data_IF_402159919204
#
_entry.id   IF_402159919204
#
_cell.length_a   1.000
_cell.length_b   1.000
_cell.length_c   1.000
_cell.angle_alpha   90.00
_cell.angle_beta   90.00
_cell.angle_gamma   90.00
#
_symmetry.space_group_name_H-M   'P 1'
#
loop_
_entity.id
_entity.type
_entity.pdbx_description
1 polymer ?
#
# COMPACT_ATOMS: atom_id res chain seq x y z
N UNK A 1 -18.46 -5.66 11.81
CA UNK A 1 -17.33 -4.82 11.19
C UNK A 1 -16.61 -5.94 11.07
N UNK A 2 -16.15 -6.42 9.90
CA UNK A 2 -14.74 -6.71 9.35
C UNK A 2 -13.26 -6.40 9.63
N UNK A 3 -12.97 -7.60 10.56
CA UNK A 3 -11.36 -7.17 10.28
C UNK A 3 -10.82 -7.68 8.88
N UNK A 4 -9.90 -6.48 8.20
CA UNK A 4 -9.42 -6.83 7.23
C UNK A 4 -8.60 -7.37 7.57
N UNK A 5 -7.91 -8.67 6.66
CA UNK A 5 -7.19 -9.64 6.96
C UNK A 5 -6.44 -9.85 5.69
N UNK A 6 -5.47 -8.88 5.64
CA UNK A 6 -4.12 -8.29 4.41
C UNK A 6 -2.88 -9.67 4.49
N UNK A 7 -2.23 -10.07 3.86
CA UNK A 7 -1.13 -10.95 3.84
C UNK A 7 0.13 -10.00 2.38
N UNK A 8 0.67 -10.18 2.69
CA UNK A 8 2.03 -9.03 2.00
C UNK A 8 3.02 -9.81 1.93
N UNK A 9 3.53 -10.00 0.29
CA UNK A 9 4.49 -10.43 0.03
C UNK A 9 5.48 -10.18 -0.99
N UNK A 10 6.85 -10.34 -0.55
CA UNK A 10 8.01 -9.70 -1.69
C UNK A 10 7.80 -10.81 -3.48
N UNK A 11 7.74 -10.09 -4.30
CA UNK A 11 7.85 -10.56 -5.60
C UNK A 11 9.22 -10.98 -5.71
N UNK A 12 9.34 -12.32 -6.52
CA UNK A 12 10.71 -13.15 -6.69
C UNK A 12 10.55 -13.11 -8.15
N UNK A 13 9.58 -12.83 -9.34
CA UNK A 13 9.87 -13.16 -10.50
C UNK A 13 8.54 -12.01 -11.13
N UNK A 14 8.72 -11.51 -12.38
CA UNK A 14 7.92 -10.99 -13.18
C UNK A 14 7.05 -11.65 -13.81
N UNK A 15 6.78 -13.22 -13.71
CA UNK A 15 5.74 -13.88 -14.28
C UNK A 15 4.51 -13.44 -14.23
N UNK A 16 3.70 -12.91 -13.30
CA UNK A 16 2.79 -11.75 -12.72
C UNK A 16 2.39 -11.45 -14.59
N UNK A 17 3.14 -10.36 -15.26
CA UNK A 17 2.79 -9.75 -15.78
C UNK A 17 1.62 -9.82 -16.84
N UNK A 18 1.48 -11.55 -17.57
CA UNK A 18 1.14 -11.93 -18.31
C UNK A 18 -0.46 -12.19 -17.80
N UNK A 19 -0.61 -12.40 -16.09
CA UNK A 19 -1.64 -12.09 -15.94
C UNK A 19 -2.67 -11.12 -15.33
N UNK A 20 -1.81 -9.99 -15.71
CA UNK A 20 -2.58 -8.47 -15.54
C UNK A 20 -4.01 -8.65 -15.85
N UNK A 21 -4.96 -8.31 -15.29
CA UNK A 21 -6.43 -8.09 -15.45
C UNK A 21 -6.31 -6.32 -15.97
N UNK A 22 -5.81 -5.56 -15.13
CA UNK A 22 -5.99 -3.91 -15.21
C UNK A 22 -4.96 -3.71 -13.93
N UNK A 23 -4.68 -2.27 -14.51
CA UNK A 23 -3.74 -1.70 -13.19
C UNK A 23 -3.79 -0.07 -13.33
N UNK A 24 -3.41 0.49 -12.19
CA UNK A 24 -4.35 2.02 -11.83
C UNK A 24 -3.05 2.54 -11.43
N UNK A 25 -2.74 3.48 -11.10
CA UNK A 25 -2.15 4.45 -10.75
C UNK A 25 -2.58 5.10 -9.37
N UNK A 26 -1.52 4.59 -8.05
CA UNK A 26 -1.59 5.79 -6.96
C UNK A 26 -0.76 6.55 -6.52
N UNK A 27 -1.25 7.93 -5.92
CA UNK A 27 -0.68 8.57 -5.50
C UNK A 27 -1.26 8.99 -3.76
N UNK A 28 0.04 8.91 -2.90
CA UNK A 28 -0.70 9.47 -1.18
C UNK A 28 0.49 10.28 -0.72
N UNK A 29 0.20 10.70 0.00
CA UNK A 29 0.49 11.38 1.20
C UNK A 29 -0.45 11.83 2.54
N UNK A 30 0.76 12.41 3.32
CA UNK A 30 0.06 12.72 4.95
C UNK A 30 0.10 13.23 5.25
N UNK A 31 -0.91 14.19 5.62
CA UNK A 31 -1.20 15.69 6.18
C UNK A 31 -0.95 16.16 7.64
N UNK A 32 0.10 16.58 7.72
CA UNK A 32 0.35 17.29 9.28
C UNK A 32 1.45 16.05 9.85
N UNK A 33 1.10 16.42 11.26
CA UNK A 33 2.01 15.37 12.33
C UNK A 33 1.39 15.59 13.61
N UNK A 34 0.17 15.10 13.75
CA UNK A 34 -1.38 15.05 14.27
C UNK A 34 -0.94 13.59 15.74
N UNK A 35 -0.30 13.54 16.62
CA UNK A 35 -0.55 12.84 17.62
C UNK A 35 -1.93 11.85 18.06
N UNK A 36 -3.34 12.54 17.37
CA UNK A 36 -4.77 12.01 17.80
C UNK A 36 -4.83 11.34 15.87
N UNK A 37 -4.59 11.69 14.95
CA UNK A 37 -5.30 11.07 13.68
C UNK A 37 -3.62 10.96 12.78
N UNK A 38 -4.05 10.42 11.90
CA UNK A 38 -3.45 10.38 10.62
C UNK A 38 -4.55 10.33 9.63
N UNK A 39 -4.02 11.65 8.79
CA UNK A 39 -4.97 12.35 7.35
C UNK A 39 -3.86 11.98 6.50
N UNK A 40 -4.63 10.97 5.25
CA UNK A 40 -4.04 10.72 4.42
C UNK A 40 -4.64 11.22 2.90
N UNK A 41 -3.93 11.91 1.77
CA UNK A 41 -4.96 12.11 0.87
C UNK A 41 -4.04 11.05 -0.41
N UNK A 42 -5.33 10.40 -0.61
CA UNK A 42 -4.50 9.32 -1.72
C UNK A 42 -5.89 9.53 -3.34
N UNK A 43 -5.18 9.52 -4.45
CA UNK A 43 -5.73 9.45 -6.31
C UNK A 43 -4.96 7.77 -5.88
N UNK A 44 -6.14 7.60 -6.94
CA UNK A 44 -6.71 5.78 -7.46
C UNK A 44 -6.74 6.56 -8.94
N UNK A 45 -6.01 6.27 -9.75
CA UNK A 45 -6.24 6.53 -11.07
C UNK A 45 -6.73 8.02 -10.94
N UNK A 46 -8.28 8.11 -11.28
CA UNK A 46 -9.51 9.30 -11.62
C UNK A 46 -9.89 10.05 -10.04
N UNK A 47 -9.78 8.99 -9.18
CA UNK A 47 -10.53 9.04 -7.70
C UNK A 47 -9.86 9.48 -7.40
N UNK A 48 -10.27 10.76 -6.01
CA UNK A 48 -9.59 10.91 -5.16
C UNK A 48 -10.60 10.69 -3.73
N UNK A 49 -9.94 10.67 -2.49
CA UNK A 49 -10.00 10.47 -1.42
C UNK A 49 -9.24 10.94 -0.16
N UNK A 50 -9.89 11.58 0.81
CA UNK A 50 -8.98 11.83 2.11
C UNK A 50 -9.90 10.65 3.33
N UNK A 51 -8.96 9.88 3.89
CA UNK A 51 -8.80 9.08 4.41
C UNK A 51 -8.42 9.64 6.15
N UNK A 52 -9.25 9.67 7.14
CA UNK A 52 -8.78 10.27 8.59
C UNK A 52 -9.29 8.86 9.75
N UNK A 53 -7.95 8.86 9.56
CA UNK A 53 -7.99 7.43 10.95
C UNK A 53 -7.14 7.68 12.57
N UNK A 54 -7.63 7.71 13.33
CA UNK A 54 -8.01 8.02 14.94
C UNK A 54 -6.62 7.16 15.60
N UNK A 55 -5.31 7.72 16.05
CA UNK A 55 -4.17 6.88 16.19
C UNK A 55 -4.51 6.15 17.74
N UNK A 56 -5.72 6.05 18.23
CA UNK A 56 -6.20 5.40 19.21
C UNK A 56 -5.48 3.89 19.47
N UNK A 57 -4.86 3.31 20.22
CA UNK A 57 -4.39 1.87 20.89
C UNK A 57 -5.81 1.21 20.81
N UNK A 58 -6.52 0.31 20.42
CA UNK A 58 -7.50 -0.59 20.32
C UNK A 58 -7.82 -1.14 19.09
N UNK A 59 -8.18 -2.40 18.67
CA UNK A 59 -9.07 -3.25 17.75
C UNK A 59 -9.93 -2.86 16.95
N UNK A 60 -10.39 -1.25 17.30
CA UNK A 60 -11.60 -0.30 16.59
C UNK A 60 -11.02 1.12 16.71
N UNK A 61 -10.82 1.55 15.33
CA UNK A 61 -10.47 3.05 15.35
C UNK A 61 -11.47 3.73 14.88
N UNK A 62 -11.85 4.97 14.79
CA UNK A 62 -12.28 5.80 14.32
C UNK A 62 -11.49 6.04 12.85
N UNK A 63 -12.79 5.86 11.87
CA UNK A 63 -11.75 6.15 10.48
C UNK A 63 -13.26 7.00 9.58
N UNK A 64 -12.43 8.12 8.70
CA UNK A 64 -13.38 8.94 7.85
C UNK A 64 -12.91 8.80 6.37
N UNK A 65 -13.67 8.46 5.70
CA UNK A 65 -13.66 8.57 4.52
C UNK A 65 -14.04 9.73 3.51
N UNK A 66 -13.67 10.74 2.98
CA UNK A 66 -14.29 11.40 2.41
C UNK A 66 -14.01 11.81 0.67
N UNK A 67 -14.99 11.91 -0.35
CA UNK A 67 -14.23 11.70 -1.89
C UNK A 67 -13.78 13.36 -1.57
N UNK A 68 -12.58 13.34 -2.18
CA UNK A 68 -11.79 14.89 -2.90
C UNK A 68 -12.08 15.38 -4.51
N UNK A 69 -12.30 16.50 -5.26
CA UNK A 69 -12.07 16.93 -6.17
C UNK A 69 -10.50 16.32 -6.71
N UNK A 70 -10.13 15.58 -7.81
CA UNK A 70 -9.03 15.12 -8.59
C UNK A 70 -7.74 16.46 -8.28
N UNK A 71 -8.37 17.55 -8.94
CA UNK A 71 -7.66 18.74 -8.69
C UNK A 71 -7.03 19.43 -7.14
N UNK A 72 -8.70 19.15 -6.46
CA UNK A 72 -7.41 19.41 -5.03
C UNK A 72 -6.95 18.50 -4.38
N UNK A 73 -7.19 17.36 -4.72
CA UNK A 73 -5.83 15.96 -4.03
C UNK A 73 -4.76 16.64 -4.40
N UNK A 74 -4.55 16.44 -5.96
CA UNK A 74 -2.95 16.86 -6.67
C UNK A 74 -2.07 17.97 -5.58
N UNK A 75 -3.04 18.96 -5.63
CA UNK A 75 -2.66 20.10 -4.94
C UNK A 75 -2.36 19.87 -3.44
N UNK A 76 -2.58 18.73 -3.06
CA UNK A 76 -2.50 18.91 -1.51
C UNK A 76 -1.22 18.05 -1.01
N UNK A 77 -1.47 16.83 -2.46
CA UNK A 77 -0.44 16.18 -2.04
C UNK A 77 1.17 16.85 -2.81
N UNK A 78 0.82 18.01 -3.64
CA UNK A 78 2.07 18.44 -4.37
C UNK A 78 2.49 19.62 -3.06
N UNK A 79 2.00 20.26 -2.46
CA UNK A 79 1.99 21.36 -2.02
C UNK A 79 2.04 21.17 0.12
N UNK A 80 1.11 20.40 0.30
CA UNK A 80 0.83 20.65 1.92
C UNK A 80 1.51 18.85 2.43
N UNK A 81 1.27 18.12 1.32
CA UNK A 81 1.78 16.27 2.19
C UNK A 81 3.19 16.67 2.45
N UNK A 82 3.76 15.76 3.51
CA UNK A 82 5.02 15.49 3.80
C UNK A 82 5.78 14.41 2.54
N UNK A 83 6.56 14.65 2.62
CA UNK A 83 7.68 14.13 1.45
C UNK A 83 8.31 12.69 2.10
N UNK A 84 8.66 11.81 1.71
CA UNK A 84 8.49 11.73 -0.26
C UNK A 84 6.88 11.21 -0.19
N UNK A 85 6.26 11.24 -1.20
CA UNK A 85 5.11 10.75 -1.52
C UNK A 85 5.27 9.06 -1.75
N UNK A 86 3.94 8.54 -1.09
CA UNK A 86 4.13 7.25 -2.17
C UNK A 86 3.73 7.00 -3.32
N UNK A 87 4.32 6.80 -4.70
CA UNK A 87 3.51 6.61 -5.48
C UNK A 87 3.66 5.06 -5.95
N UNK A 88 3.27 4.79 -6.67
CA UNK A 88 2.72 3.11 -7.58
C UNK A 88 1.92 2.65 -8.55
N UNK A 89 2.27 1.97 -9.34
CA UNK A 89 1.09 1.41 -10.25
C UNK A 89 0.71 0.33 -9.60
N UNK A 90 -0.58 -0.23 -9.24
CA UNK A 90 -0.95 -1.51 -8.79
C UNK A 90 -1.64 -2.16 -9.94
N UNK A 91 -1.18 -3.46 -10.06
CA UNK A 91 -1.74 -4.14 -11.16
C UNK A 91 -2.44 -5.03 -10.32
N UNK A 92 -3.37 -5.62 -11.13
CA UNK A 92 -4.86 -6.51 -10.90
C UNK A 92 -4.69 -7.76 -11.20
N UNK A 93 -4.14 -9.13 -10.38
CA UNK A 93 -3.67 -10.15 -10.96
C UNK A 93 -4.67 -11.31 -10.52
N UNK A 94 -5.31 -11.54 -11.02
CA UNK A 94 -6.64 -12.94 -10.71
C UNK A 94 -5.25 -14.40 -10.82
N UNK A 95 -5.25 -14.88 -9.48
CA UNK A 95 -5.55 -16.21 -9.38
C UNK A 95 -5.95 -17.26 -8.03
N UNK A 96 -6.13 -18.23 -8.96
CA UNK A 96 -7.19 -19.53 -8.15
C UNK A 96 -8.66 -18.60 -7.67
N UNK A 97 -9.54 -18.03 -7.97
CA UNK A 97 -10.06 -17.35 -7.58
C UNK A 97 -10.08 -15.83 -6.58
N UNK A 98 -9.04 -15.75 -6.33
CA UNK A 98 -8.50 -14.13 -6.11
C UNK A 98 -8.25 -13.33 -6.23
N UNK A 99 -8.30 -12.06 -6.70
CA UNK A 99 -7.34 -10.84 -7.04
C UNK A 99 -6.03 -10.80 -6.07
N UNK A 100 -4.75 -10.60 -6.52
CA UNK A 100 -3.40 -10.40 -6.26
C UNK A 100 -3.72 -8.53 -6.68
N UNK A 101 -2.80 -8.18 -5.70
CA UNK A 101 -2.46 -7.09 -5.63
C UNK A 101 -1.10 -6.33 -6.12
N UNK A 102 -0.50 -6.64 -7.24
CA UNK A 102 1.29 -6.49 -7.02
C UNK A 102 1.38 -4.71 -7.46
N UNK A 103 1.98 -4.39 -6.66
CA UNK A 103 2.48 -2.72 -6.31
C UNK A 103 3.87 -2.68 -7.03
N UNK A 104 4.12 -2.17 -7.91
CA UNK A 104 5.64 -1.57 -8.46
C UNK A 104 5.52 -0.20 -7.95
N UNK A 105 6.49 0.39 -7.25
CA UNK A 105 6.38 1.68 -5.90
C UNK A 105 7.59 1.81 -7.25
N UNK A 106 6.90 4.18 -7.23
CA UNK A 106 7.87 4.33 -8.48
C UNK A 106 8.28 6.10 -7.22
N UNK A 107 9.43 6.61 -7.66
CA UNK A 107 10.31 7.24 -7.44
C UNK A 107 11.03 7.45 -6.20
N UNK A 108 10.70 7.95 -4.75
CA UNK A 108 11.97 7.92 -3.86
C UNK A 108 11.53 6.12 -3.11
N UNK A 109 10.03 5.24 -3.04
CA UNK A 109 10.35 3.66 -3.37
C UNK A 109 10.57 2.91 -4.52
N UNK A 110 11.22 3.38 -5.57
CA UNK A 110 11.41 2.67 -7.06
C UNK A 110 12.36 1.45 -6.76
N UNK A 111 11.87 0.74 -7.75
CA UNK A 111 12.61 -0.90 -7.35
C UNK A 111 12.39 -1.63 -5.65
N UNK A 112 11.04 -1.27 -5.15
CA UNK A 112 10.18 -2.29 -4.79
C UNK A 112 8.80 -2.68 -5.21
N UNK A 113 8.78 -3.81 -5.35
CA UNK A 113 7.44 -4.93 -5.73
C UNK A 113 7.08 -5.77 -4.48
N UNK A 114 5.72 -5.42 -4.27
CA UNK A 114 5.51 -6.19 -3.41
C UNK A 114 3.86 -6.56 -3.75
N UNK A 115 3.09 -8.28 -3.51
CA UNK A 115 1.62 -8.11 -3.51
C UNK A 115 0.81 -8.57 -2.62
N UNK A 116 -0.19 -7.64 -2.75
CA UNK A 116 -0.90 -7.92 -1.48
C UNK A 116 -2.45 -9.02 -1.75
N UNK A 117 -2.41 -9.96 -1.15
CA UNK A 117 -3.80 -10.32 -1.09
C UNK A 117 -5.14 -10.03 0.04
N UNK A 118 -5.63 -9.48 -0.19
CA UNK A 118 -7.32 -9.39 1.16
C UNK A 118 -8.13 -10.32 1.16
N UNK A 119 -8.16 -10.94 2.58
CA UNK A 119 -9.20 -11.80 2.30
C UNK A 119 -10.30 -11.65 3.11
N UNK A 120 -11.49 -12.43 3.28
CA UNK A 120 -13.04 -11.84 4.12
C UNK A 120 -12.97 -12.13 5.24
N UNK A 121 -11.97 -13.03 5.53
CA UNK A 121 -11.74 -14.06 7.10
C UNK A 121 -10.51 -14.19 7.64
N UNK A 122 -10.45 -14.02 8.79
CA UNK A 122 -9.36 -14.97 9.34
C UNK A 122 -9.14 -16.63 9.28
N UNK A 123 -7.89 -16.44 8.66
CA UNK A 123 -7.98 -18.03 8.26
C UNK A 123 -8.34 -18.68 7.15
N UNK A 124 -9.06 -18.09 6.07
CA UNK A 124 -9.65 -18.34 4.53
C UNK A 124 -8.17 -18.49 4.07
N UNK A 125 -8.66 -19.23 3.39
CA UNK A 125 -7.60 -20.35 2.66
C UNK A 125 -7.56 -19.81 1.15
N UNK A 126 -6.09 -19.37 0.31
CA UNK A 126 -5.44 -18.86 -0.36
C UNK A 126 -4.48 -20.29 -1.34
N UNK A 127 -4.29 -19.99 -2.45
CA UNK A 127 -3.26 -20.45 -3.56
C UNK A 127 -2.43 -19.38 -3.55
N UNK A 128 -1.12 -19.63 -2.72
CA UNK A 128 0.37 -18.52 -3.18
C UNK A 128 0.99 -18.37 -4.69
N UNK A 129 0.63 -17.67 -5.76
CA UNK A 129 1.42 -17.78 -6.99
C UNK A 129 2.69 -17.76 -6.71
N UNK A 130 2.81 -18.56 -7.89
CA UNK A 130 4.49 -18.83 -8.26
C UNK A 130 5.82 -18.00 -8.41
N UNK A 131 5.06 -16.70 -8.40
CA UNK A 131 5.90 -15.26 -8.31
C UNK A 131 5.93 -14.56 -7.13
N UNK A 132 4.85 -15.33 -6.32
CA UNK A 132 4.98 -14.21 -4.47
C UNK A 132 6.10 -15.08 -4.03
N UNK A 133 7.25 -14.55 -3.24
CA UNK A 133 7.92 -15.07 -2.47
C UNK A 133 7.98 -14.65 -1.10
N UNK A 134 8.77 -14.81 -0.31
CA UNK A 134 8.61 -14.10 1.22
C UNK A 134 7.62 -13.51 1.67
N UNK A 135 7.07 -14.26 2.66
CA UNK A 135 5.71 -13.02 3.29
C UNK A 135 6.57 -11.78 4.54
N UNK A 136 5.91 -11.24 3.81
CA UNK A 136 6.34 -9.52 4.82
C UNK A 136 5.11 -9.01 5.47
N UNK A 137 4.12 -9.53 5.74
CA UNK A 137 3.08 -9.07 6.68
C UNK A 137 3.25 -8.52 8.01
N UNK A 138 4.16 -8.98 8.85
CA UNK A 138 4.24 -8.80 9.96
C UNK A 138 5.57 -7.65 9.63
N UNK A 139 6.19 -7.07 8.88
CA UNK A 139 7.19 -6.50 8.96
C UNK A 139 6.77 -4.68 8.80
N UNK A 140 6.46 -4.22 9.91
CA UNK A 140 6.48 -2.81 9.65
C UNK A 140 7.10 -1.55 8.87
N UNK A 141 8.20 -2.59 8.09
CA UNK A 141 8.94 -1.33 7.26
C UNK A 141 8.59 -1.04 5.47
N UNK A 142 7.47 -2.18 5.46
CA UNK A 142 6.71 -2.42 4.24
C UNK A 142 5.96 -1.74 4.07
N UNK A 143 5.10 -1.13 5.47
CA UNK A 143 4.03 -0.37 5.66
C UNK A 143 3.76 1.21 4.80
N UNK A 144 2.90 1.50 3.97
CA UNK A 144 2.98 2.71 3.15
C UNK A 144 3.58 3.93 4.27
N UNK A 145 2.81 3.68 5.74
CA UNK A 145 3.55 5.12 6.40
C UNK A 145 5.15 4.98 6.64
N UNK A 146 5.74 3.86 6.76
CA UNK A 146 7.21 3.62 7.08
C UNK A 146 7.97 4.08 5.60
N UNK A 147 7.60 3.17 4.69
CA UNK A 147 8.14 3.94 3.06
C UNK A 147 8.43 5.57 3.21
N UNK A 148 7.06 6.37 3.35
CA UNK A 148 7.30 8.00 3.99
C UNK A 148 8.19 8.25 4.61
N UNK A 149 8.76 7.66 6.25
CA UNK A 149 9.76 7.57 7.02
C UNK A 149 11.26 7.73 6.81
N UNK A 150 10.89 6.32 5.75
CA UNK A 150 12.69 5.31 5.48
C UNK A 150 12.34 4.96 4.44
N UNK A 151 11.91 5.96 2.90
CA UNK A 151 11.94 4.84 1.86
C UNK A 151 12.97 4.06 1.66
N UNK A 152 12.28 3.17 0.20
CA UNK A 152 13.00 2.16 -0.23
C UNK A 152 14.43 2.38 -0.82
N UNK A 153 14.70 3.60 -1.23
CA UNK A 153 16.29 4.22 -1.73
C UNK A 153 17.30 3.95 -0.84
N UNK A 154 17.04 4.54 0.85
CA UNK A 154 17.27 4.16 1.70
C UNK A 154 17.94 3.39 2.92
N UNK A 155 16.87 1.87 2.01
CA UNK A 155 17.57 0.52 2.70
C UNK A 155 18.58 -0.04 2.27
N UNK A 156 19.26 -1.03 3.16
CA UNK A 156 20.20 -1.76 3.06
C UNK A 156 20.07 -2.94 2.28
N UNK A 157 20.88 -3.60 2.16
CA UNK A 157 20.90 -4.81 1.36
C UNK A 157 20.15 -6.01 2.04
N UNK A 158 20.29 -6.15 3.50
CA UNK A 158 19.73 -6.65 4.16
C UNK A 158 18.23 -6.50 4.56
N UNK A 159 18.02 -5.26 4.73
CA UNK A 159 16.25 -5.00 5.02
C UNK A 159 15.39 -5.46 3.36
N UNK A 160 16.17 -5.36 2.30
CA UNK A 160 15.60 -5.43 1.42
C UNK A 160 15.61 -6.93 1.00
N UNK A 161 16.22 -7.41 1.43
CA UNK A 161 15.92 -9.24 1.40
C UNK A 161 14.95 -9.64 2.13
N UNK A 162 14.20 -8.98 2.81
CA UNK A 162 13.18 -9.62 3.85
C UNK A 162 12.87 -9.90 4.72
N UNK A 163 14.27 -9.98 5.61
CA UNK A 163 14.77 -10.49 6.91
C UNK A 163 14.10 -9.39 8.00
N UNK A 164 14.05 -10.32 8.68
CA UNK A 164 13.54 -9.22 10.33
C UNK A 164 14.25 -8.50 10.54
#
# INVERSE_FOLDING_TARGET
>A
MGLEVEHKFLVCSDAWHRDVSRSCRFRQGYLGDSPAASVRVRIEGEQANLNIKGMTIGVQRPEFEYPVPLADADALLDQLCRKPLIEKIRHFVPFAGHIWEVDVFLGDNAGLVVAEIELEAPGEAFSLPPWAGAEVSGLVRYYNVSLVSYPYRDWTAEERAGHG
#
